data_IF_771771601646
#
_entry.id   IF_771771601646
#
_cell.length_a   1.000
_cell.length_b   1.000
_cell.length_c   1.000
_cell.angle_alpha   90.00
_cell.angle_beta   90.00
_cell.angle_gamma   90.00
#
_symmetry.space_group_name_H-M   'P 1'
#
loop_
_entity.id
_entity.type
_entity.pdbx_description
1 polymer ?
#
# COMPACT_ATOMS: atom_id res chain seq x y z
N UNK A 1 30.53 0.05 18.11
CA UNK A 1 31.37 1.05 17.77
C UNK A 1 31.23 2.85 17.92
N UNK A 2 31.27 3.29 19.05
CA UNK A 2 30.92 4.86 18.91
C UNK A 2 31.74 5.66 18.16
N UNK A 3 31.78 6.21 17.68
CA UNK A 3 32.78 7.47 17.31
C UNK A 3 31.86 8.95 17.35
N UNK A 4 32.57 10.18 17.77
CA UNK A 4 32.28 10.95 19.14
C UNK A 4 32.44 12.17 18.11
N UNK A 5 31.41 13.16 18.39
CA UNK A 5 31.43 14.69 17.84
C UNK A 5 32.42 15.69 18.44
N UNK A 6 33.22 16.54 18.39
CA UNK A 6 33.12 18.04 18.55
C UNK A 6 35.17 18.54 17.10
N UNK A 7 34.96 19.33 16.43
CA UNK A 7 34.71 20.79 16.93
C UNK A 7 36.25 21.54 16.80
N UNK A 8 35.76 22.67 16.09
CA UNK A 8 36.95 23.82 16.42
C UNK A 8 37.57 23.84 15.14
N UNK A 9 37.66 24.91 14.50
CA UNK A 9 37.64 26.27 14.41
C UNK A 9 37.87 27.59 13.74
N UNK A 10 37.30 28.29 13.46
CA UNK A 10 37.10 29.47 12.36
C UNK A 10 38.67 30.40 12.49
N UNK A 11 39.38 30.91 11.70
CA UNK A 11 40.27 31.84 11.84
C UNK A 11 39.90 33.00 10.12
N UNK A 12 39.35 34.05 10.94
CA UNK A 12 39.53 35.00 9.41
C UNK A 12 40.99 35.87 9.25
N UNK A 13 41.08 36.15 8.58
CA UNK A 13 42.32 37.07 8.18
C UNK A 13 42.41 38.06 6.73
N UNK A 14 41.83 39.27 6.79
CA UNK A 14 41.58 40.07 6.09
C UNK A 14 43.39 40.77 5.15
N UNK A 15 43.70 40.99 4.33
CA UNK A 15 45.14 41.10 3.60
C UNK A 15 44.74 41.90 2.21
N UNK A 16 45.35 43.33 2.77
CA UNK A 16 44.64 44.38 1.48
C UNK A 16 45.44 44.11 0.07
N UNK A 17 44.83 44.72 -0.62
CA UNK A 17 45.37 45.25 -2.17
C UNK A 17 46.66 45.60 -2.62
N UNK A 18 46.86 45.11 -4.33
CA UNK A 18 47.95 45.73 -4.68
C UNK A 18 47.22 45.35 -6.35
N UNK A 19 47.04 46.78 -6.95
CA UNK A 19 46.46 46.69 -7.76
C UNK A 19 47.91 47.00 -8.94
N UNK A 20 48.23 45.82 -9.87
CA UNK A 20 48.96 46.23 -11.14
C UNK A 20 48.37 46.45 -12.23
N UNK A 21 48.83 47.06 -13.33
CA UNK A 21 48.40 47.57 -14.57
C UNK A 21 49.18 46.98 -15.33
N UNK A 22 48.83 45.83 -16.20
CA UNK A 22 50.14 45.47 -17.34
C UNK A 22 48.96 45.01 -18.33
N UNK A 23 49.22 46.16 -19.64
CA UNK A 23 48.92 46.03 -21.08
C UNK A 23 48.33 44.72 -21.68
N UNK A 24 47.40 45.03 -22.24
CA UNK A 24 46.78 43.87 -23.29
C UNK A 24 48.05 43.76 -24.70
N UNK A 25 47.99 42.17 -25.00
CA UNK A 25 48.68 41.80 -25.84
C UNK A 25 47.74 40.74 -26.18
N UNK A 26 46.91 41.12 -27.28
CA UNK A 26 45.99 40.14 -28.30
C UNK A 26 46.51 38.39 -28.89
N UNK A 27 46.85 37.87 -28.36
CA UNK A 27 46.75 36.48 -29.28
C UNK A 27 45.60 35.80 -29.43
N UNK A 28 45.11 35.60 -30.61
CA UNK A 28 43.97 34.64 -31.31
C UNK A 28 44.54 33.49 -30.96
N UNK A 29 43.29 33.06 -29.83
CA UNK A 29 43.75 31.54 -29.78
C UNK A 29 42.22 31.25 -31.06
N UNK A 30 42.44 29.81 -31.77
CA UNK A 30 41.57 28.95 -32.50
C UNK A 30 40.93 28.32 -31.50
N UNK A 31 39.69 28.70 -31.16
CA UNK A 31 38.71 27.86 -30.66
C UNK A 31 38.01 26.73 -31.63
N UNK A 32 39.02 25.65 -31.75
CA UNK A 32 37.94 24.46 -32.40
C UNK A 32 36.56 24.65 -31.44
N UNK A 33 35.94 24.52 -31.80
CA UNK A 33 34.04 23.68 -30.79
C UNK A 33 34.74 22.19 -30.95
N UNK A 34 34.96 21.68 -30.10
CA UNK A 34 34.41 20.40 -29.69
C UNK A 34 32.71 20.46 -29.05
N UNK A 35 32.10 19.93 -29.83
CA UNK A 35 30.65 19.35 -30.04
C UNK A 35 30.66 19.08 -28.65
N UNK A 36 30.11 19.48 -27.62
CA UNK A 36 29.69 18.88 -26.40
C UNK A 36 28.41 18.49 -26.67
N UNK A 37 28.54 16.66 -26.94
CA UNK A 37 27.23 16.24 -26.86
C UNK A 37 25.95 16.74 -25.82
N UNK A 38 24.95 16.50 -26.38
CA UNK A 38 23.81 17.06 -25.80
C UNK A 38 23.54 16.45 -24.36
N UNK A 39 23.86 17.05 -23.29
CA UNK A 39 23.57 16.29 -22.03
C UNK A 39 22.13 15.83 -22.16
N UNK A 40 21.68 14.51 -22.01
CA UNK A 40 20.73 13.88 -21.75
C UNK A 40 20.05 14.25 -20.92
N UNK A 41 19.09 15.42 -20.65
CA UNK A 41 18.21 15.95 -19.25
C UNK A 41 17.29 14.78 -18.76
N UNK A 42 17.55 14.42 -17.62
CA UNK A 42 17.10 13.15 -16.83
C UNK A 42 15.49 13.36 -17.29
N UNK A 43 14.75 12.26 -17.86
CA UNK A 43 13.60 11.94 -17.80
C UNK A 43 12.92 12.82 -16.95
N UNK A 44 11.63 13.41 -16.52
CA UNK A 44 11.23 13.83 -15.40
C UNK A 44 10.04 12.81 -15.27
N UNK A 45 10.38 12.51 -13.68
CA UNK A 45 9.41 12.05 -12.98
C UNK A 45 8.32 12.31 -12.63
N UNK A 46 7.24 12.14 -12.93
CA UNK A 46 5.83 11.86 -12.79
C UNK A 46 4.81 11.17 -11.36
N UNK A 47 4.46 11.66 -10.51
CA UNK A 47 3.70 11.50 -9.99
C UNK A 47 2.25 11.38 -10.09
N UNK A 48 1.18 10.91 -9.87
CA UNK A 48 -0.10 11.41 -9.89
C UNK A 48 -1.02 10.42 -8.55
N UNK A 49 -1.38 10.79 -7.48
CA UNK A 49 -2.43 10.33 -6.40
C UNK A 49 -4.09 10.04 -6.79
N UNK A 50 -4.39 9.01 -6.71
CA UNK A 50 -5.67 8.78 -6.92
C UNK A 50 -6.59 9.60 -6.30
N UNK A 51 -6.21 9.75 -4.68
CA UNK A 51 -7.14 9.96 -3.93
C UNK A 51 -8.09 9.69 -3.48
N UNK A 52 -8.05 9.54 -1.76
CA UNK A 52 -9.16 8.54 -1.14
C UNK A 52 -10.58 9.23 -1.23
N UNK A 53 -11.26 8.19 -1.72
CA UNK A 53 -12.96 8.57 -2.03
C UNK A 53 -13.60 7.18 -2.00
N UNK A 54 -14.18 6.55 -2.87
CA UNK A 54 -14.88 5.24 -2.64
C UNK A 54 -14.61 3.92 -2.78
N UNK A 55 -12.94 4.24 -3.43
CA UNK A 55 -12.26 3.22 -3.91
C UNK A 55 -11.29 3.26 -3.06
N UNK A 56 -10.98 2.19 -2.01
CA UNK A 56 -9.45 2.23 -1.35
C UNK A 56 -9.25 0.78 -0.66
N UNK A 57 -8.02 0.66 -0.73
CA UNK A 57 -7.28 -0.81 -0.10
C UNK A 57 -6.69 -0.41 1.29
N UNK A 58 -6.78 -0.90 2.04
CA UNK A 58 -5.60 -1.36 3.20
C UNK A 58 -4.15 -1.52 3.36
N UNK A 59 -3.99 -0.48 3.82
CA UNK A 59 -1.79 -0.15 3.43
C UNK A 59 -1.22 -1.54 3.85
N UNK A 60 -1.88 -1.84 4.71
CA UNK A 60 -1.21 -3.81 5.01
C UNK A 60 -1.29 -4.64 3.79
N UNK A 61 -2.65 -5.22 3.65
CA UNK A 61 -2.56 -5.49 2.28
C UNK A 61 -1.50 -5.05 1.23
N UNK A 62 -1.81 -4.41 0.37
CA UNK A 62 -1.24 -4.10 -0.65
C UNK A 62 0.35 -4.09 -0.08
N UNK A 63 1.09 -3.64 0.96
CA UNK A 63 2.28 -3.80 1.15
C UNK A 63 2.52 -5.30 1.09
N UNK A 64 2.34 -6.02 1.43
CA UNK A 64 2.15 -7.88 2.26
C UNK A 64 2.16 -8.32 0.40
N UNK A 65 1.54 -7.97 -0.40
CA UNK A 65 1.06 -8.16 -2.25
C UNK A 65 2.33 -7.65 -2.43
N UNK A 66 3.11 -6.70 -2.60
CA UNK A 66 3.88 -6.03 -3.25
C UNK A 66 5.48 -6.63 -2.71
N UNK A 67 5.49 -6.92 -1.40
CA UNK A 67 6.81 -7.45 -0.94
C UNK A 67 7.10 -8.72 -0.80
N UNK A 68 5.84 -9.76 -0.90
CA UNK A 68 5.49 -11.28 -1.22
C UNK A 68 5.43 -12.17 -2.38
N UNK A 69 4.37 -10.96 -2.92
CA UNK A 69 4.04 -11.33 -4.34
C UNK A 69 4.37 -10.98 -5.64
N UNK A 70 4.01 -9.83 -5.90
CA UNK A 70 4.25 -8.94 -7.20
C UNK A 70 5.17 -8.76 -7.23
N UNK A 71 6.08 -7.61 -6.83
CA UNK A 71 7.55 -7.26 -7.15
C UNK A 71 8.41 -8.96 -7.19
N UNK A 72 8.44 -9.44 -6.32
CA UNK A 72 9.49 -11.10 -6.38
C UNK A 72 9.04 -12.10 -7.83
N UNK A 73 7.92 -12.17 -8.19
CA UNK A 73 7.19 -12.31 -9.19
C UNK A 73 6.97 -12.02 -10.40
N UNK A 74 7.22 -10.54 -10.72
CA UNK A 74 7.67 -9.81 -11.70
C UNK A 74 9.16 -9.74 -12.19
N UNK A 75 9.71 -9.71 -11.12
CA UNK A 75 11.48 -9.83 -11.54
C UNK A 75 11.47 -11.12 -12.09
N UNK A 76 11.11 -12.38 -11.76
CA UNK A 76 11.34 -13.53 -12.21
C UNK A 76 10.32 -13.61 -13.38
N UNK A 77 9.40 -13.33 -13.86
CA UNK A 77 8.64 -13.73 -14.98
C UNK A 77 9.00 -12.97 -16.34
N UNK A 78 9.73 -11.42 -16.15
CA UNK A 78 9.72 -10.28 -17.09
C UNK A 78 11.02 -11.25 -18.30
N UNK A 79 12.23 -11.65 -17.68
CA UNK A 79 13.16 -12.35 -19.22
C UNK A 79 12.06 -13.79 -19.80
N UNK A 80 11.50 -14.16 -19.01
CA UNK A 80 10.54 -15.62 -19.74
C UNK A 80 9.22 -15.14 -20.33
N UNK A 81 9.21 -13.52 -20.68
CA UNK A 81 8.03 -12.82 -21.78
C UNK A 81 8.51 -12.06 -22.51
N UNK A 82 9.96 -12.46 -23.14
CA UNK A 82 10.56 -10.90 -23.78
C UNK A 82 9.71 -10.30 -25.12
N UNK A 83 8.56 -10.97 -24.83
CA UNK A 83 7.39 -9.70 -26.46
C UNK A 83 6.58 -8.66 -25.67
N UNK A 84 6.16 -9.17 -23.94
CA UNK A 84 5.54 -8.70 -23.30
C UNK A 84 6.12 -7.57 -22.60
N UNK A 85 5.39 -5.97 -22.65
CA UNK A 85 5.59 -4.68 -22.22
C UNK A 85 5.59 -4.36 -20.94
N UNK A 86 4.05 -5.40 -20.67
CA UNK A 86 3.66 -5.11 -19.85
C UNK A 86 3.38 -6.24 -18.87
N UNK A 87 3.43 -5.77 -17.25
CA UNK A 87 3.39 -7.28 -16.03
C UNK A 87 2.02 -6.79 -15.31
N UNK A 88 1.14 -6.88 -14.70
CA UNK A 88 -0.31 -6.72 -14.14
C UNK A 88 -0.81 -7.72 -13.54
N UNK A 89 -1.61 -7.81 -12.74
CA UNK A 89 -2.07 -8.68 -11.91
C UNK A 89 -2.93 -7.65 -10.96
N UNK A 90 -3.82 -9.07 -11.07
CA UNK A 90 -5.38 -8.72 -10.10
C UNK A 90 -4.89 -9.78 -8.85
N UNK A 91 -5.64 -9.02 -7.61
CA UNK A 91 -5.08 -9.44 -6.51
C UNK A 91 -6.83 -9.02 -5.20
N UNK A 92 -6.65 -10.30 -4.13
CA UNK A 92 -7.90 -10.49 -3.93
C UNK A 92 -9.59 -10.21 -4.20
N UNK A 93 -9.20 -11.04 -5.66
CA UNK A 93 -10.75 -10.82 -6.22
C UNK A 93 -11.61 -11.30 -5.55
N UNK A 94 -13.19 -10.24 -5.63
CA UNK A 94 -14.51 -10.47 -5.15
C UNK A 94 -14.25 -10.58 -3.87
N UNK A 95 -13.29 -9.42 -2.91
CA UNK A 95 -13.13 -8.31 -1.80
C UNK A 95 -13.49 -7.61 -1.88
N UNK A 96 -13.37 -6.74 -0.76
CA UNK A 96 -13.69 -5.13 -0.37
C UNK A 96 -11.75 -4.45 -1.00
N UNK A 97 -10.68 -5.33 -0.70
CA UNK A 97 -9.23 -5.27 -1.24
C UNK A 97 -9.25 -5.44 -2.65
N UNK A 98 -10.09 -5.76 -3.52
CA UNK A 98 -9.93 -6.05 -4.63
C UNK A 98 -8.63 -4.82 -5.05
N UNK A 99 -7.99 -5.61 -6.17
CA UNK A 99 -6.65 -4.30 -6.43
C UNK A 99 -6.06 -4.84 -8.01
N UNK A 100 -5.72 -3.99 -8.78
CA UNK A 100 -4.85 -4.40 -9.79
C UNK A 100 -3.31 -3.19 -9.76
N UNK A 101 -2.26 -4.45 -9.71
CA UNK A 101 -1.02 -3.72 -10.01
C UNK A 101 -0.06 -3.93 -10.95
N UNK A 102 0.30 -2.79 -11.69
CA UNK A 102 0.99 -2.97 -12.91
C UNK A 102 2.50 -2.36 -13.12
N UNK A 103 3.11 -3.09 -13.76
CA UNK A 103 4.72 -2.38 -14.09
C UNK A 103 4.50 -2.29 -16.06
N UNK A 104 4.51 -0.89 -16.58
CA UNK A 104 4.44 -0.83 -18.06
C UNK A 104 5.31 -0.23 -18.60
N UNK A 105 6.16 -0.60 -19.41
CA UNK A 105 7.65 0.19 -20.34
C UNK A 105 7.04 0.31 -21.60
N UNK A 106 6.09 0.20 -22.20
CA UNK A 106 5.69 0.03 -23.68
C UNK A 106 6.59 1.39 -23.84
N UNK A 107 6.45 2.90 -23.36
CA UNK A 107 7.32 3.82 -24.01
C UNK A 107 8.49 3.97 -23.46
N UNK A 108 9.33 3.25 -23.02
CA UNK A 108 10.74 2.93 -22.83
C UNK A 108 11.21 3.33 -24.08
N UNK A 109 12.43 3.95 -24.25
CA UNK A 109 12.96 4.01 -25.66
C UNK A 109 14.11 2.52 -25.57
N UNK A 110 14.80 1.79 -24.81
CA UNK A 110 15.61 1.23 -24.99
C UNK A 110 14.74 -0.23 -24.59
N UNK A 111 13.13 -0.64 -24.60
CA UNK A 111 12.62 -1.70 -24.11
C UNK A 111 13.35 -2.84 -24.21
N UNK A 112 14.15 -3.42 -25.39
CA UNK A 112 14.80 -4.53 -25.19
C UNK A 112 15.80 -4.67 -24.42
N UNK A 113 16.36 -3.68 -23.18
CA UNK A 113 17.02 -3.65 -22.39
C UNK A 113 16.99 -3.09 -20.81
N UNK A 114 15.29 -3.10 -20.93
CA UNK A 114 14.95 -2.84 -19.94
C UNK A 114 14.66 -4.26 -18.67
N UNK A 115 15.10 -4.14 -17.59
CA UNK A 115 15.28 -4.90 -16.61
C UNK A 115 14.49 -4.62 -15.98
N UNK A 116 13.60 -5.35 -14.91
CA UNK A 116 12.73 -5.07 -13.97
C UNK A 116 13.36 -5.10 -12.74
N UNK A 117 14.39 -4.57 -11.45
CA UNK A 117 15.01 -4.77 -10.69
C UNK A 117 13.96 -5.00 -9.18
N UNK A 118 14.03 -5.90 -8.49
CA UNK A 118 13.44 -6.16 -7.33
C UNK A 118 13.23 -4.72 -6.43
N UNK A 119 14.72 -4.02 -6.30
CA UNK A 119 14.97 -2.61 -5.67
C UNK A 119 13.78 -1.70 -5.82
N UNK A 120 13.99 -1.63 -7.17
CA UNK A 120 13.27 -0.45 -8.01
C UNK A 120 11.77 -1.03 -8.19
N UNK A 121 11.45 -1.87 -8.72
CA UNK A 121 10.03 -2.62 -8.57
C UNK A 121 9.49 -2.09 -6.86
N UNK A 122 10.14 -2.37 -5.52
CA UNK A 122 9.57 -2.01 -4.67
C UNK A 122 9.74 -0.23 -4.42
N UNK A 123 10.90 0.23 -4.41
CA UNK A 123 11.13 1.56 -4.12
C UNK A 123 9.78 2.12 -5.56
N UNK A 124 9.40 2.03 -6.57
CA UNK A 124 8.76 2.22 -7.16
C UNK A 124 6.89 2.46 -6.69
N UNK A 125 6.66 1.17 -6.51
CA UNK A 125 5.60 0.50 -6.18
C UNK A 125 5.21 0.58 -4.51
N UNK A 126 5.40 0.79 -3.84
CA UNK A 126 5.62 0.43 -2.17
C UNK A 126 6.15 2.12 -1.61
N UNK A 127 7.47 2.37 -1.71
CA UNK A 127 7.73 3.82 -1.62
C UNK A 127 7.29 4.21 -2.01
N UNK A 128 6.95 4.69 -3.41
CA UNK A 128 6.37 6.28 -4.14
C UNK A 128 4.78 5.92 -4.32
N UNK A 129 4.56 4.89 -5.05
CA UNK A 129 2.79 4.57 -5.36
C UNK A 129 2.03 4.97 -3.96
N UNK A 130 2.34 3.53 -3.27
CA UNK A 130 1.75 3.39 -1.93
C UNK A 130 1.89 4.05 -0.81
N UNK A 131 3.14 4.69 -0.45
CA UNK A 131 3.68 5.15 0.83
C UNK A 131 3.38 6.81 0.07
N UNK A 132 4.07 7.20 -0.87
CA UNK A 132 4.25 8.83 -1.53
C UNK A 132 2.80 9.34 -1.30
N UNK A 133 1.53 8.72 -1.79
CA UNK A 133 0.06 9.09 -1.85
C UNK A 133 -0.89 8.90 -0.51
N UNK A 134 -1.43 9.75 -0.36
CA UNK A 134 -2.53 9.02 0.68
C UNK A 134 -1.97 8.91 2.03
N UNK A 135 -0.62 9.47 2.26
CA UNK A 135 -0.23 9.27 3.55
C UNK A 135 0.01 10.29 4.58
N UNK A 136 0.18 10.29 5.88
CA UNK A 136 0.37 11.15 6.65
C UNK A 136 -1.09 12.02 7.09
N UNK A 137 -1.90 12.07 6.54
CA UNK A 137 -3.41 12.53 6.49
C UNK A 137 -4.35 12.66 7.39
N UNK A 138 -4.23 13.52 8.88
CA UNK A 138 -5.18 13.53 9.84
C UNK A 138 -6.72 13.13 9.37
N UNK A 139 -7.16 13.25 8.48
CA UNK A 139 -8.51 12.91 7.70
C UNK A 139 -8.53 11.17 7.91
N UNK A 140 -7.35 10.65 7.29
CA UNK A 140 -7.24 9.33 7.10
C UNK A 140 -6.48 8.61 7.97
N UNK A 141 -6.77 8.68 8.91
CA UNK A 141 -5.78 7.76 10.80
C UNK A 141 -6.28 6.39 9.87
N UNK A 142 -6.38 5.52 9.36
CA UNK A 142 -6.39 4.52 9.09
C UNK A 142 -5.38 3.80 7.73
N UNK A 143 -5.04 4.97 7.14
CA UNK A 143 -4.31 4.61 6.72
C UNK A 143 -4.38 4.36 5.23
N UNK A 144 -6.01 4.47 4.77
CA UNK A 144 -6.47 3.67 3.46
C UNK A 144 -5.31 4.42 2.49
N UNK A 145 -6.09 3.58 1.30
CA UNK A 145 -5.14 3.89 -0.07
C UNK A 145 -5.63 3.74 -1.71
N UNK A 146 -6.19 4.98 -1.78
CA UNK A 146 -6.70 5.40 -3.09
C UNK A 146 -5.73 4.61 -4.58
N UNK A 147 -4.50 4.31 -4.22
CA UNK A 147 -3.92 3.97 -5.49
C UNK A 147 -3.24 5.08 -6.14
N UNK A 148 -2.96 5.16 -7.47
CA UNK A 148 -1.98 6.12 -8.07
C UNK A 148 -1.01 4.90 -9.21
N UNK A 149 -0.26 6.02 -9.75
CA UNK A 149 1.14 5.96 -10.55
C UNK A 149 2.02 6.62 -10.48
N UNK A 150 2.86 5.58 -10.54
CA UNK A 150 4.15 6.48 -10.90
C UNK A 150 4.92 6.37 -12.31
N UNK A 151 5.65 7.73 -13.38
CA UNK A 151 5.84 7.41 -14.67
C UNK A 151 7.73 7.74 -13.95
N UNK A 152 8.38 6.93 -14.59
CA UNK A 152 10.11 7.47 -14.39
C UNK A 152 10.68 6.96 -15.29
N UNK A 153 11.69 7.22 -16.50
CA UNK A 153 12.42 6.40 -17.33
C UNK A 153 11.83 5.84 -18.53
N UNK A 154 10.30 6.41 -18.95
CA UNK A 154 9.50 5.50 -19.90
C UNK A 154 8.59 4.36 -19.14
N UNK A 155 8.91 3.88 -17.89
CA UNK A 155 8.01 3.23 -16.90
C UNK A 155 7.25 3.68 -16.78
N UNK A 156 6.10 3.07 -16.44
CA UNK A 156 4.71 3.22 -15.43
C UNK A 156 4.81 2.42 -14.38
N UNK A 157 4.19 2.67 -13.06
CA UNK A 157 4.09 1.63 -11.90
C UNK A 157 2.50 2.10 -11.69
N UNK A 158 1.84 1.37 -11.47
CA UNK A 158 0.42 1.78 -11.14
C UNK A 158 -0.07 0.61 -10.30
N UNK A 159 -1.13 1.53 -8.97
CA UNK A 159 -1.71 0.38 -7.74
C UNK A 159 -3.05 1.21 -7.58
N UNK A 160 -4.33 -0.09 -8.35
CA UNK A 160 -5.54 0.29 -8.85
C UNK A 160 -6.46 0.03 -7.94
N UNK A 161 -7.38 0.40 -6.97
CA UNK A 161 -8.55 0.02 -6.25
C UNK A 161 -9.62 -0.58 -7.24
N UNK A 162 -9.59 -1.32 -7.30
CA UNK A 162 -11.08 -1.76 -8.16
C UNK A 162 -12.77 -1.96 -7.86
N UNK A 163 -12.65 -2.33 -6.48
CA UNK A 163 -14.08 -2.01 -5.48
C UNK A 163 -14.86 -0.82 -5.49
N UNK A 164 -15.29 -0.58 -5.88
CA UNK A 164 -16.06 1.13 -5.01
C UNK A 164 -16.89 0.34 -3.90
N UNK A 165 -16.44 1.23 -2.64
CA UNK A 165 -16.68 0.97 -1.23
C UNK A 165 -17.66 2.22 -0.96
N UNK A 166 -18.04 2.01 0.48
CA UNK A 166 -18.52 3.14 0.62
C UNK A 166 -17.59 3.98 1.66
N UNK A 167 -17.89 5.36 1.89
CA UNK A 167 -16.58 6.31 2.30
C UNK A 167 -16.00 5.28 3.80
N UNK A 168 -14.71 5.72 3.37
CA UNK A 168 -13.52 5.45 4.20
C UNK A 168 -13.74 5.40 5.59
N UNK A 169 -13.73 4.64 6.59
CA UNK A 169 -13.75 4.28 7.87
C UNK A 169 -12.73 5.05 8.32
N UNK A 170 -13.17 6.11 9.60
CA UNK A 170 -11.54 6.73 10.57
C UNK A 170 -11.43 5.96 11.24
N UNK A 171 -12.27 4.26 11.77
CA UNK A 171 -11.80 3.53 12.95
C UNK A 171 -12.33 2.84 12.78
N UNK A 172 -11.78 1.26 13.13
CA UNK A 172 -12.61 -0.01 12.65
C UNK A 172 -13.73 -0.18 13.69
N UNK A 173 -15.17 -0.66 13.27
CA UNK A 173 -16.48 -0.54 13.52
C UNK A 173 -16.53 -2.20 13.65
N UNK A 174 -17.42 -2.87 14.68
CA UNK A 174 -17.95 -3.66 14.99
C UNK A 174 -18.86 -4.10 15.41
N UNK A 175 -20.29 -4.93 15.39
CA UNK A 175 -21.50 -5.12 15.58
C UNK A 175 -20.94 -6.47 15.80
N UNK A 176 -21.73 -6.98 17.14
CA UNK A 176 -22.35 -8.41 17.64
C UNK A 176 -22.85 -8.54 18.04
N UNK A 177 -24.50 -9.17 17.62
CA UNK A 177 -25.48 -9.83 17.86
C UNK A 177 -25.90 -10.60 18.43
N UNK A 178 -25.88 -11.51 19.40
CA UNK A 178 -26.37 -12.91 19.83
C UNK A 178 -27.63 -13.00 20.10
N UNK A 179 -28.11 -14.41 19.76
CA UNK A 179 -29.86 -14.38 20.07
C UNK A 179 -29.53 -15.74 20.41
N UNK A 180 -30.29 -16.00 21.63
CA UNK A 180 -30.31 -17.08 22.32
C UNK A 180 -31.35 -18.10 21.81
N UNK A 181 -31.38 -19.35 21.27
CA UNK A 181 -32.35 -20.02 20.25
C UNK A 181 -32.35 -21.66 21.58
N UNK A 182 -33.09 -22.10 21.24
CA UNK A 182 -33.16 -23.30 22.34
C UNK A 182 -31.78 -23.81 22.97
N UNK A 183 -30.89 -24.41 22.51
CA UNK A 183 -29.84 -25.74 23.10
C UNK A 183 -28.55 -24.30 22.11
N UNK A 184 -29.33 -23.51 21.55
CA UNK A 184 -27.78 -22.77 20.40
C UNK A 184 -27.91 -21.47 20.74
N UNK A 185 -26.87 -20.62 20.44
CA UNK A 185 -26.75 -19.04 20.41
C UNK A 185 -26.69 -18.68 19.07
N UNK A 186 -27.18 -18.32 18.48
CA UNK A 186 -27.16 -17.65 17.30
C UNK A 186 -26.64 -16.26 16.94
N UNK A 187 -24.94 -16.23 16.60
CA UNK A 187 -24.18 -15.07 16.29
C UNK A 187 -23.86 -14.37 15.46
N UNK A 188 -24.35 -13.35 15.10
CA UNK A 188 -23.99 -12.23 14.01
C UNK A 188 -22.96 -11.45 14.24
N UNK A 189 -21.94 -11.03 13.30
CA UNK A 189 -20.90 -10.07 13.28
C UNK A 189 -21.13 -9.59 12.12
N UNK A 190 -21.51 -8.06 11.85
CA UNK A 190 -21.04 -7.34 11.19
C UNK A 190 -19.46 -6.54 11.45
N UNK A 191 -19.07 -6.03 10.77
CA UNK A 191 -17.58 -5.31 10.37
C UNK A 191 -18.08 -3.63 9.81
N UNK A 192 -16.83 -2.78 9.78
CA UNK A 192 -16.41 -2.11 8.66
C UNK A 192 -15.00 -1.41 9.16
N UNK A 193 -14.72 -1.77 8.47
CA UNK A 193 -13.52 -1.43 8.03
C UNK A 193 -11.73 -2.51 8.69
N UNK A 194 -12.08 -3.49 8.48
CA UNK A 194 -11.24 -4.74 9.19
C UNK A 194 -11.90 -5.73 8.86
N UNK A 195 -10.48 -6.85 8.06
CA UNK A 195 -11.10 -8.43 7.91
C UNK A 195 -11.21 -8.28 6.36
N UNK A 196 -11.22 -7.27 5.81
CA UNK A 196 -11.42 -7.44 4.07
C UNK A 196 -11.02 -8.28 3.22
N UNK A 197 -10.33 -8.98 3.34
CA UNK A 197 -9.56 -9.68 2.33
C UNK A 197 -9.18 -11.24 2.07
N UNK A 198 -9.60 -11.70 2.78
CA UNK A 198 -9.86 -13.30 3.79
C UNK A 198 -10.78 -14.00 3.61
N UNK A 199 -11.93 -13.54 3.47
CA UNK A 199 -13.23 -13.87 3.61
C UNK A 199 -13.51 -14.59 4.77
N UNK A 200 -13.38 -14.25 5.56
CA UNK A 200 -13.28 -14.61 7.14
C UNK A 200 -12.71 -15.73 7.50
N UNK A 201 -11.66 -15.87 7.11
CA UNK A 201 -10.78 -17.44 7.28
C UNK A 201 -10.02 -17.08 8.59
N UNK A 202 -9.27 -15.85 8.93
CA UNK A 202 -8.96 -15.41 10.24
C UNK A 202 -9.80 -15.55 11.18
N UNK A 203 -11.07 -14.83 11.24
CA UNK A 203 -11.99 -15.01 12.18
C UNK A 203 -12.46 -16.66 12.41
N UNK A 204 -12.76 -17.56 11.50
CA UNK A 204 -13.24 -18.36 11.90
C UNK A 204 -12.12 -19.60 12.21
N UNK A 205 -11.10 -19.53 11.87
CA UNK A 205 -9.66 -20.06 12.43
C UNK A 205 -9.30 -19.88 14.13
N UNK A 206 -9.66 -18.45 14.34
CA UNK A 206 -9.68 -17.79 15.61
C UNK A 206 -11.00 -18.70 16.70
N UNK A 207 -12.17 -18.64 15.64
CA UNK A 207 -13.32 -19.29 16.61
C UNK A 207 -13.22 -20.71 17.06
N UNK A 208 -12.67 -21.34 16.26
CA UNK A 208 -12.86 -23.01 16.41
C UNK A 208 -12.51 -23.43 17.84
N UNK A 209 -11.75 -22.64 18.63
CA UNK A 209 -11.83 -22.61 20.12
C UNK A 209 -13.25 -22.41 20.89
N UNK A 210 -14.35 -21.76 20.22
CA UNK A 210 -15.33 -20.98 21.25
C UNK A 210 -16.69 -21.83 20.94
N UNK A 211 -16.66 -23.35 20.74
CA UNK A 211 -17.69 -24.26 20.48
C UNK A 211 -18.00 -23.77 19.47
N UNK A 212 -17.87 -23.24 18.69
CA UNK A 212 -18.16 -23.30 17.22
C UNK A 212 -19.16 -24.13 16.56
N UNK A 213 -20.21 -23.88 16.23
CA UNK A 213 -20.92 -25.54 15.35
C UNK A 213 -20.12 -25.71 14.55
N UNK A 214 -20.03 -27.38 13.51
CA UNK A 214 -19.46 -27.55 12.50
C UNK A 214 -20.58 -26.89 11.25
N UNK A 215 -20.18 -26.44 10.17
CA UNK A 215 -20.52 -26.12 8.88
C UNK A 215 -21.37 -24.76 9.32
N UNK A 216 -21.58 -24.57 10.52
CA UNK A 216 -21.99 -22.97 10.63
C UNK A 216 -21.71 -21.56 10.12
N UNK A 217 -20.16 -21.54 10.19
CA UNK A 217 -19.89 -20.01 10.25
C UNK A 217 -20.07 -19.93 8.56
N UNK A 218 -20.98 -18.80 8.20
CA UNK A 218 -21.09 -18.45 6.74
C UNK A 218 -20.61 -16.85 6.87
N UNK A 219 -19.85 -16.41 5.68
CA UNK A 219 -19.44 -14.92 5.58
C UNK A 219 -19.45 -14.67 4.46
N UNK A 220 -20.04 -13.62 4.50
CA UNK A 220 -20.22 -12.53 3.11
C UNK A 220 -20.02 -11.12 2.97
N UNK A 221 -19.67 -10.94 1.46
CA UNK A 221 -19.02 -9.36 1.68
C UNK A 221 -20.13 -9.02 1.18
N UNK A 222 -20.85 -7.70 1.72
CA UNK A 222 -21.70 -6.88 1.21
C UNK A 222 -21.60 -5.41 2.06
N UNK A 223 -22.03 -4.58 1.39
CA UNK A 223 -22.65 -2.99 1.67
C UNK A 223 -23.56 -3.34 2.76
N UNK A 224 -24.07 -2.94 3.61
CA UNK A 224 -25.36 -2.22 4.30
C UNK A 224 -25.71 -1.25 4.77
N UNK A 225 -26.63 -0.65 4.80
CA UNK A 225 -27.38 1.10 5.17
C UNK A 225 -26.08 1.41 6.13
N UNK A 226 -25.90 0.47 7.17
CA UNK A 226 -25.08 1.14 8.68
C UNK A 226 -23.52 1.24 7.82
N UNK A 227 -23.39 1.00 6.86
CA UNK A 227 -21.83 1.27 5.75
C UNK A 227 -20.75 -0.20 6.47
N UNK A 228 -21.48 -1.36 6.92
CA UNK A 228 -20.65 -2.53 7.30
C UNK A 228 -20.42 -3.16 5.66
N UNK A 229 -19.01 -3.48 5.75
CA UNK A 229 -18.62 -3.97 4.46
C UNK A 229 -18.57 -5.66 4.35
N UNK A 230 -18.83 -6.52 5.21
CA UNK A 230 -19.26 -7.90 5.42
C UNK A 230 -20.03 -8.25 6.86
N UNK A 231 -20.55 -9.76 6.29
CA UNK A 231 -21.61 -10.05 7.71
C UNK A 231 -20.80 -11.68 7.87
N UNK A 232 -20.67 -12.02 8.91
CA UNK A 232 -20.68 -13.32 9.14
C UNK A 232 -22.14 -13.79 9.92
N UNK A 233 -22.20 -15.27 10.11
CA UNK A 233 -23.73 -15.80 10.92
C UNK A 233 -22.75 -16.86 11.02
N UNK A 234 -23.35 -17.84 12.53
CA UNK A 234 -22.76 -18.75 12.85
C UNK A 234 -23.26 -19.10 14.00
N UNK A 235 -23.25 -20.80 15.03
CA UNK A 235 -24.05 -21.00 15.95
C UNK A 235 -23.21 -21.54 16.79
N UNK A 236 -23.28 -20.99 17.99
CA UNK A 236 -21.99 -21.28 19.12
C UNK A 236 -23.30 -22.64 20.14
N UNK A 237 -22.94 -23.91 20.69
CA UNK A 237 -24.00 -24.54 21.59
C UNK A 237 -23.89 -23.71 23.25
N UNK A 238 -22.45 -23.75 23.11
CA UNK A 238 -21.96 -22.52 24.79
C UNK A 238 -21.63 -21.21 24.19
N UNK A 239 -22.27 -20.25 24.90
CA UNK A 239 -22.01 -19.06 24.81
C UNK A 239 -20.56 -18.88 26.08
N UNK A 240 -19.79 -18.08 24.85
CA UNK A 240 -18.38 -18.01 25.80
C UNK A 240 -17.97 -16.94 24.79
N UNK A 241 -18.87 -15.34 25.77
CA UNK A 241 -18.51 -14.09 25.05
C UNK A 241 -16.85 -13.66 24.68
N UNK A 242 -16.73 -14.10 25.89
CA UNK A 242 -14.77 -13.45 25.72
C UNK A 242 -14.03 -14.25 24.62
N UNK A 243 -14.39 -15.24 24.64
CA UNK A 243 -14.01 -16.09 23.34
C UNK A 243 -14.18 -15.66 21.75
N UNK A 244 -15.67 -15.09 21.82
CA UNK A 244 -15.75 -15.11 20.37
C UNK A 244 -15.45 -13.46 20.50
N UNK A 245 -15.47 -12.67 21.31
CA UNK A 245 -14.86 -11.10 21.17
C UNK A 245 -13.14 -11.15 20.90
N UNK A 246 -12.43 -12.30 22.38
CA UNK A 246 -11.21 -12.41 21.29
C UNK A 246 -10.75 -12.80 20.40
N UNK A 247 -11.46 -13.88 19.79
CA UNK A 247 -11.21 -14.39 18.40
C UNK A 247 -11.50 -12.82 17.30
N UNK A 248 -12.62 -12.33 17.34
CA UNK A 248 -13.02 -10.77 16.51
C UNK A 248 -11.33 -9.92 17.06
N UNK A 249 -11.47 -9.60 18.06
CA UNK A 249 -9.99 -8.64 18.14
C UNK A 249 -8.63 -9.20 17.34
N UNK A 250 -8.73 -10.60 17.38
CA UNK A 250 -7.06 -11.36 16.82
C UNK A 250 -7.42 -11.25 15.27
N UNK A 251 -8.59 -10.91 14.96
CA UNK A 251 -8.75 -10.67 13.06
C UNK A 251 -9.34 -9.33 12.90
N UNK A 252 -8.75 -8.32 13.61
CA UNK A 252 -9.02 -7.06 13.57
C UNK A 252 -10.05 -6.01 14.14
N UNK A 253 -11.20 -6.82 14.44
CA UNK A 253 -12.02 -5.71 15.50
C UNK A 253 -11.19 -4.49 16.27
N UNK A 254 -12.02 -3.38 16.89
CA UNK A 254 -11.76 -2.52 17.37
C UNK A 254 -11.53 -3.25 18.95
N UNK A 255 -10.70 -2.46 19.68
CA UNK A 255 -10.30 -2.65 20.91
C UNK A 255 -11.67 -2.66 22.33
N UNK A 256 -12.72 -1.96 21.70
CA UNK A 256 -14.18 -2.15 22.15
C UNK A 256 -14.99 -2.96 21.90
N UNK A 257 -14.84 -3.37 20.95
CA UNK A 257 -15.78 -4.92 20.28
C UNK A 257 -16.22 -5.85 21.69
N UNK A 258 -17.46 -5.61 21.40
CA UNK A 258 -18.15 -6.32 22.47
C UNK A 258 -19.66 -7.19 21.82
N UNK A 259 -20.25 -8.24 22.22
CA UNK A 259 -21.19 -8.41 22.02
C UNK A 259 -22.54 -8.37 22.79
N UNK A 260 -23.43 -7.93 22.11
CA UNK A 260 -24.82 -7.85 22.90
C UNK A 260 -25.84 -8.82 22.88
N UNK A 261 -26.02 -9.70 24.02
CA UNK A 261 -26.81 -10.53 24.11
C UNK A 261 -27.88 -10.59 24.30
N UNK A 262 -28.95 -10.59 24.05
CA UNK A 262 -30.21 -10.84 23.95
C UNK A 262 -30.60 -12.03 25.25
N UNK A 263 -31.30 -11.89 26.35
CA UNK A 263 -31.40 -12.28 27.04
C UNK A 263 -32.81 -12.85 27.03
#
# INVERSE_FOLDING_TARGET
MQLIKGHLALAASSGLVRAVAATSTTLAAAYSSLMVPPINSPTPLVQSCNGISERYVARGTLKDILELQFCPDAVKLQPLVPDNDVIEWMYNEDTPEHVAISVNWTNKSNKSDFKLDLHDCLRFLRDMVLDGCDGNDPGNPMNWKGGGLLRVDGVVYTIEPLVQRQPYPKEPHGVCDVTHEDNYHHVIIRDKGWANSDWGKMLEDKLCDCNLLPDTFNFIYGQDKDGGEWKTTMYTNMWREGCVVDAAKQAGAPGGFKCDAST
#
